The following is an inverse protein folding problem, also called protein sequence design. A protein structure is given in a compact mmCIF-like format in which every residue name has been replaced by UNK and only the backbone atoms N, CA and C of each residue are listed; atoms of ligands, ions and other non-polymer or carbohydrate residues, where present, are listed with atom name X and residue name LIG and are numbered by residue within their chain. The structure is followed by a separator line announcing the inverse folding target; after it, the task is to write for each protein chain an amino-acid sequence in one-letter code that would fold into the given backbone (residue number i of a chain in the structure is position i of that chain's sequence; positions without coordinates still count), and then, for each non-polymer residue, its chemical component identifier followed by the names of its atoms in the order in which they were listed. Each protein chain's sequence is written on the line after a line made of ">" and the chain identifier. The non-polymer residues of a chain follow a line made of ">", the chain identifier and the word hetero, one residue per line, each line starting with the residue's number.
data_IF_834789780232
#
_entry.id   IF_834789780232
#
_cell.length_a   1.000
_cell.length_b   1.000
_cell.length_c   1.000
_cell.angle_alpha   90.00
_cell.angle_beta   90.00
_cell.angle_gamma   90.00
#
_symmetry.space_group_name_H-M   'P 1'
#
loop_
_entity.id
_entity.type
_entity.pdbx_description
1 polymer ?
#
# COMPACT_ATOMS: atom_id res chain seq x y z
N UNK A 1 29.66 -7.64 -6.20
CA UNK A 1 28.93 -6.55 -6.59
C UNK A 1 28.65 -5.56 -5.16
N UNK A 2 28.67 -4.23 -5.85
CA UNK A 2 28.53 -3.10 -4.32
C UNK A 2 26.88 -3.37 -3.50
N UNK A 3 27.10 -3.10 -2.21
CA UNK A 3 25.53 -3.63 -1.81
C UNK A 3 24.66 -2.44 -1.75
N UNK A 4 24.73 -1.40 -2.17
CA UNK A 4 23.48 -0.63 -2.95
C UNK A 4 23.41 -0.72 -4.17
N UNK A 5 23.95 -1.40 -4.80
CA UNK A 5 23.85 -1.78 -6.21
C UNK A 5 22.75 -3.08 -5.95
N UNK A 6 23.12 -4.19 -5.05
CA UNK A 6 22.07 -5.28 -5.03
C UNK A 6 20.75 -5.04 -4.59
N UNK A 7 20.89 -3.73 -3.89
CA UNK A 7 19.45 -3.30 -3.26
C UNK A 7 18.92 -1.97 -4.05
N UNK A 8 19.34 -1.25 -4.95
CA UNK A 8 18.81 -1.05 -5.93
C UNK A 8 18.16 -1.70 -7.50
N UNK A 9 18.57 -2.83 -7.27
CA UNK A 9 18.74 -3.33 -8.31
C UNK A 9 17.16 -4.66 -7.84
N UNK A 10 17.72 -4.88 -6.31
CA UNK A 10 16.03 -5.54 -5.73
C UNK A 10 15.00 -5.02 -5.55
N UNK A 11 15.03 -3.70 -5.22
CA UNK A 11 14.18 -3.05 -5.17
C UNK A 11 13.31 -2.47 -6.34
N UNK A 12 14.20 -2.10 -7.76
CA UNK A 12 13.67 -1.89 -8.87
C UNK A 12 12.64 -3.11 -9.24
N UNK A 13 13.69 -4.08 -9.55
CA UNK A 13 12.85 -5.27 -9.45
C UNK A 13 11.37 -5.93 -9.20
N UNK A 14 11.44 -5.06 -7.71
CA UNK A 14 10.19 -5.83 -7.02
C UNK A 14 9.20 -4.52 -7.91
N UNK A 15 9.27 -3.52 -8.06
CA UNK A 15 8.31 -2.45 -8.85
C UNK A 15 7.98 -2.82 -10.36
N UNK A 16 9.30 -3.18 -10.76
CA UNK A 16 8.52 -4.30 -12.56
C UNK A 16 8.10 -4.69 -12.52
N UNK A 17 8.43 -6.27 -11.55
CA UNK A 17 7.15 -6.96 -11.50
C UNK A 17 6.20 -7.32 -10.74
N UNK A 18 5.95 -6.32 -10.27
CA UNK A 18 4.32 -5.80 -9.43
C UNK A 18 3.64 -4.95 -10.57
N UNK A 19 4.28 -4.10 -11.35
CA UNK A 19 3.79 -3.10 -12.05
C UNK A 19 3.83 -4.10 -13.04
N UNK A 20 3.99 -4.70 -13.86
CA UNK A 20 3.32 -5.79 -14.46
C UNK A 20 3.02 -6.80 -14.00
N UNK A 21 2.60 -6.97 -13.25
CA UNK A 21 1.53 -8.11 -12.67
C UNK A 21 0.30 -7.31 -12.26
N UNK A 22 0.15 -6.08 -12.16
CA UNK A 22 -0.77 -5.22 -11.89
C UNK A 22 -1.57 -4.95 -13.19
N UNK A 23 -0.50 -4.72 -14.15
CA UNK A 23 -0.89 -4.06 -15.48
C UNK A 23 -2.02 -5.48 -16.42
N UNK A 24 -1.48 -6.47 -16.48
CA UNK A 24 -2.06 -7.74 -16.99
C UNK A 24 -2.63 -8.44 -15.87
N UNK A 25 -2.95 -8.39 -14.49
CA UNK A 25 -4.08 -9.55 -13.79
C UNK A 25 -4.70 -8.40 -13.22
N UNK A 26 -3.94 -7.95 -12.00
CA UNK A 26 -5.02 -6.83 -10.95
C UNK A 26 -6.22 -6.15 -12.10
N UNK A 27 -5.54 -5.13 -13.02
CA UNK A 27 -6.54 -3.68 -13.47
C UNK A 27 -7.30 -4.20 -14.12
N UNK A 28 -7.18 -5.59 -15.17
CA UNK A 28 -8.18 -6.33 -15.93
C UNK A 28 -9.60 -6.67 -15.15
N UNK A 29 -8.94 -6.93 -13.89
CA UNK A 29 -9.89 -7.69 -13.07
C UNK A 29 -10.62 -6.76 -12.40
N UNK A 30 -10.09 -6.09 -12.58
CA UNK A 30 -10.85 -4.43 -11.29
C UNK A 30 -11.70 -3.49 -12.21
N UNK A 31 -11.38 -3.11 -13.11
CA UNK A 31 -10.95 -2.23 -13.76
C UNK A 31 -12.69 -1.88 -14.65
N UNK A 32 -13.44 -2.96 -14.40
CA UNK A 32 -14.88 -3.46 -14.83
C UNK A 32 -15.65 -3.67 -13.80
N UNK A 33 -15.32 -3.57 -12.56
CA UNK A 33 -16.02 -3.57 -11.59
C UNK A 33 -16.63 -2.21 -10.77
N UNK A 34 -17.69 -2.53 -9.98
CA UNK A 34 -18.07 -1.32 -9.16
C UNK A 34 -17.13 -0.82 -8.33
N UNK A 35 -17.12 0.41 -8.40
CA UNK A 35 -15.57 0.99 -7.14
C UNK A 35 -15.51 0.14 -6.30
N UNK A 36 -16.72 0.02 -5.13
CA UNK A 36 -16.73 -0.55 -4.17
C UNK A 36 -16.28 -2.02 -4.05
N UNK A 37 -16.66 -2.87 -5.44
CA UNK A 37 -16.18 -3.95 -5.65
C UNK A 37 -14.53 -4.35 -5.67
N UNK A 38 -14.11 -3.04 -6.54
CA UNK A 38 -12.92 -2.77 -7.21
C UNK A 38 -12.05 -2.75 -6.61
N UNK A 39 -12.38 -1.76 -5.30
CA UNK A 39 -11.74 -0.98 -3.85
C UNK A 39 -11.05 -2.45 -2.78
N UNK A 40 -12.34 -3.25 -2.90
CA UNK A 40 -12.50 -4.57 -1.55
C UNK A 40 -10.97 -5.14 -1.40
N UNK A 41 -10.59 -5.39 -2.40
CA UNK A 41 -9.53 -6.67 -2.44
C UNK A 41 -8.08 -5.77 -1.85
N UNK A 42 -8.07 -4.13 -2.65
CA UNK A 42 -7.25 -3.54 -2.12
C UNK A 42 -6.91 -2.97 -0.70
N UNK A 43 -7.99 -3.07 -0.36
CA UNK A 43 -8.09 -2.60 1.54
C UNK A 43 -7.90 -3.71 2.12
N UNK A 44 -8.72 -4.74 1.80
CA UNK A 44 -7.88 -5.93 2.15
C UNK A 44 -6.65 -6.05 2.75
N UNK A 45 -5.84 -6.14 1.27
CA UNK A 45 -4.16 -6.28 1.12
C UNK A 45 -3.78 -5.11 1.97
N UNK A 46 -4.05 -3.73 2.32
CA UNK A 46 -3.74 -2.64 3.20
C UNK A 46 -3.79 -3.02 4.45
N UNK A 47 -4.65 -3.81 4.91
CA UNK A 47 -5.12 -4.27 5.95
C UNK A 47 -3.76 -5.10 6.64
N UNK A 48 -3.15 -5.27 6.01
CA UNK A 48 -2.09 -6.34 6.38
C UNK A 48 -0.36 -5.43 6.69
N UNK A 49 -0.89 -4.14 6.24
CA UNK A 49 0.19 -3.12 6.82
C UNK A 49 0.67 -3.18 8.35
N UNK A 50 -0.14 -3.70 9.39
CA UNK A 50 0.42 -3.78 10.86
C UNK A 50 1.77 -4.87 10.54
N UNK A 51 2.28 -5.87 9.76
CA UNK A 51 3.24 -6.18 9.74
C UNK A 51 4.70 -5.14 9.79
N UNK A 52 4.14 -4.33 9.45
CA UNK A 52 5.64 -3.20 9.38
C UNK A 52 5.72 -3.05 11.14
N UNK A 53 4.96 -2.80 12.01
CA UNK A 53 5.46 -3.53 13.20
C UNK A 53 6.27 -3.89 14.13
N UNK A 54 6.70 -5.38 13.13
CA UNK A 54 8.08 -6.10 13.23
C UNK A 54 9.02 -5.31 13.30
N UNK A 55 9.12 -4.23 12.75
CA UNK A 55 10.42 -3.40 12.69
C UNK A 55 10.94 -2.80 13.86
N UNK A 56 9.83 -2.69 15.22
CA UNK A 56 9.98 -2.53 16.45
C UNK A 56 10.35 -3.67 17.19
N UNK A 57 10.71 -4.78 16.72
CA UNK A 57 11.20 -6.61 17.55
C UNK A 57 12.61 -6.53 17.04
N UNK A 58 13.74 -6.44 18.37
CA UNK A 58 14.59 -6.94 18.61
C UNK A 58 14.86 -8.32 18.52
N UNK A 59 15.69 -9.05 17.08
CA UNK A 59 16.04 -9.83 16.85
C UNK A 59 15.09 -10.32 15.77
N UNK A 60 14.04 -9.32 14.84
CA UNK A 60 13.64 -9.48 14.08
C UNK A 60 14.33 -8.62 12.62
N UNK A 61 14.80 -7.50 13.70
CA UNK A 61 15.46 -6.86 12.39
C UNK A 61 16.63 -6.26 13.52
N UNK A 62 17.97 -5.62 13.00
CA UNK A 62 19.14 -5.60 14.22
C UNK A 62 18.55 -4.80 14.99
N UNK A 63 19.28 -4.98 16.56
CA UNK A 63 18.95 -4.55 18.05
C UNK A 63 18.74 -3.24 18.00
N UNK A 64 19.80 -2.05 17.03
CA UNK A 64 19.58 -0.61 17.03
C UNK A 64 18.78 -0.02 16.40
N UNK A 65 18.00 -0.62 15.72
CA UNK A 65 16.84 -0.46 14.87
C UNK A 65 15.18 0.34 15.23
N UNK A 66 14.97 -0.63 16.18
CA UNK A 66 14.12 -0.10 16.85
C UNK A 66 13.92 1.31 17.74
N UNK A 67 15.17 1.53 18.27
CA UNK A 67 15.26 2.70 18.75
C UNK A 67 15.27 3.94 17.91
N UNK A 68 15.17 3.77 16.51
CA UNK A 68 15.44 5.06 15.85
C UNK A 68 14.12 5.62 15.55
N UNK A 69 13.81 6.73 15.26
CA UNK A 69 12.88 7.78 15.09
C UNK A 69 12.16 7.02 13.55
N UNK A 70 12.92 6.71 12.71
CA UNK A 70 12.97 5.61 10.99
C UNK A 70 11.73 4.60 11.41
N UNK A 71 12.18 3.70 12.78
CA UNK A 71 11.76 2.80 12.77
C UNK A 71 10.58 2.77 13.00
N UNK A 72 10.33 3.91 14.52
CA UNK A 72 9.00 4.51 15.20
C UNK A 72 7.92 5.16 14.05
N UNK A 73 8.42 5.87 13.43
CA UNK A 73 7.73 6.16 12.04
C UNK A 73 7.16 5.23 10.96
N UNK A 74 8.02 4.01 10.68
CA UNK A 74 7.33 3.57 10.04
C UNK A 74 6.10 2.41 10.57
N UNK A 75 6.76 1.99 11.76
CA UNK A 75 5.68 1.16 12.56
C UNK A 75 4.42 1.55 12.27
N UNK A 76 4.55 2.77 13.33
CA UNK A 76 3.29 3.48 13.31
C UNK A 76 2.31 3.90 11.78
N UNK A 77 2.87 4.81 10.90
CA UNK A 77 2.92 4.83 10.13
C UNK A 77 1.89 3.92 9.11
N UNK A 78 2.53 2.50 9.06
CA UNK A 78 1.85 1.03 8.86
C UNK A 78 0.99 0.70 9.78
N UNK A 79 0.73 0.78 10.89
CA UNK A 79 -0.34 0.47 12.13
C UNK A 79 -1.55 2.06 10.98
N UNK A 80 -1.06 2.74 11.02
CA UNK A 80 -2.17 4.13 11.12
C UNK A 80 -2.91 3.57 9.68
N UNK A 81 -2.26 3.34 8.62
CA UNK A 81 -2.71 3.16 7.16
C UNK A 81 -3.37 1.79 7.09
N UNK A 82 -2.96 0.95 7.85
CA UNK A 82 -3.84 -0.37 7.93
C UNK A 82 -5.20 -0.47 8.61
N UNK A 83 -4.89 0.81 9.71
CA UNK A 83 -6.37 0.95 10.34
C UNK A 83 -7.53 1.97 9.27
N UNK A 84 -7.22 2.63 8.93
CA UNK A 84 -7.45 3.46 7.61
C UNK A 84 -7.98 2.63 6.72
N UNK A 85 -7.67 1.81 5.89
CA UNK A 85 -7.83 0.58 5.15
C UNK A 85 -8.80 -0.16 5.18
N UNK A 86 -9.21 -0.44 6.51
CA UNK A 86 -10.43 -1.44 7.44
C UNK A 86 -11.27 -0.55 7.28
N UNK A 87 -11.36 1.13 8.48
CA UNK A 87 -12.33 1.71 8.34
C UNK A 87 -12.51 1.91 7.08
N UNK A 88 -12.24 2.08 5.85
CA UNK A 88 -12.63 2.46 4.69
C UNK A 88 -13.22 1.34 4.06
N UNK A 89 -12.73 -0.04 4.32
CA UNK A 89 -13.27 -1.10 3.66
C UNK A 89 -14.56 -1.33 4.54
N UNK A 90 -14.66 -1.02 5.88
CA UNK A 90 -16.39 -1.58 6.55
C UNK A 90 -17.01 -0.14 5.98
N UNK A 91 -16.49 0.62 5.26
CA UNK A 91 -17.51 1.71 5.41
C UNK A 91 -17.96 1.68 3.75
N UNK A 92 -17.57 0.94 3.01
CA UNK A 92 -18.03 0.55 1.63
C UNK A 92 -19.35 0.29 1.09
N UNK A 93 -20.09 0.84 0.16
CA UNK A 93 -20.96 0.87 0.40
C UNK A 93 -22.10 2.14 0.99
N UNK A 94 -21.44 3.16 1.67
CA UNK A 94 -22.03 3.89 2.58
C UNK A 94 -21.53 5.29 1.97
N UNK A 95 -21.97 6.32 1.68
CA UNK A 95 -21.73 7.96 1.60
C UNK A 95 -20.37 8.50 2.08
N UNK A 96 -19.62 7.63 3.39
CA UNK A 96 -18.67 7.35 3.91
C UNK A 96 -17.37 7.22 3.09
N UNK A 97 -17.64 6.15 1.93
CA UNK A 97 -16.45 5.12 1.19
C UNK A 97 -15.55 6.30 0.63
N UNK A 98 -16.22 7.30 -0.16
CA UNK A 98 -15.51 7.56 -1.16
C UNK A 98 -14.07 8.73 -0.25
N UNK A 99 -14.79 9.63 0.53
CA UNK A 99 -13.90 10.19 1.37
C UNK A 99 -12.79 9.61 2.20
N UNK A 100 -13.06 8.29 3.20
CA UNK A 100 -12.31 7.85 3.86
C UNK A 100 -11.19 7.15 2.49
N UNK A 101 -11.77 6.45 1.49
CA UNK A 101 -10.39 5.72 0.69
C UNK A 101 -9.90 6.63 0.08
N UNK A 102 -10.03 8.32 0.12
CA UNK A 102 -8.92 9.32 -0.52
C UNK A 102 -8.41 9.63 0.88
N UNK A 103 -8.60 9.44 1.86
CA UNK A 103 -7.87 9.61 3.32
C UNK A 103 -7.14 8.91 3.65
N UNK A 104 -6.98 7.50 3.47
CA UNK A 104 -6.60 6.14 3.80
C UNK A 104 -5.31 5.86 2.18
N UNK A 105 -6.07 6.45 1.39
CA UNK A 105 -4.49 6.49 -0.72
C UNK A 105 -3.55 7.83 -0.37
N UNK A 106 -4.17 8.76 0.29
CA UNK A 106 -3.19 9.64 0.27
C UNK A 106 -2.55 9.75 1.71
N UNK A 107 -2.96 9.33 2.54
CA UNK A 107 -2.01 8.92 4.09
C UNK A 107 -1.01 7.58 3.60
N UNK A 108 -1.31 6.65 3.09
CA UNK A 108 -0.66 5.24 2.97
C UNK A 108 0.60 5.96 1.80
N UNK A 109 0.14 6.46 1.10
CA UNK A 109 0.61 6.79 -0.14
C UNK A 109 2.06 7.47 0.02
N UNK A 110 2.11 8.61 1.21
CA UNK A 110 3.00 9.55 1.47
C UNK A 110 3.83 9.10 2.95
N UNK A 111 2.99 7.83 3.25
CA UNK A 111 3.92 7.40 4.29
C UNK A 111 5.01 5.94 3.65
N UNK A 112 4.91 5.51 2.51
CA UNK A 112 5.74 4.62 2.14
C UNK A 112 6.74 5.47 1.34
N UNK A 113 6.33 6.80 0.80
CA UNK A 113 7.19 7.72 0.17
C UNK A 113 8.38 8.27 1.29
N UNK A 114 7.60 8.65 2.76
CA UNK A 114 8.22 9.17 3.33
C UNK A 114 9.37 7.82 4.35
N UNK A 115 8.96 7.26 4.10
CA UNK A 115 9.64 5.25 4.63
C UNK A 115 10.87 5.57 3.85
N UNK A 116 10.72 5.63 2.33
CA UNK A 116 12.11 5.92 1.68
C UNK A 116 12.74 7.17 1.60
N UNK A 117 12.20 8.01 1.64
CA UNK A 117 13.13 9.22 1.86
C UNK A 117 13.83 9.21 3.58
N UNK A 118 13.11 8.86 4.83
CA UNK A 118 13.84 8.65 6.13
C UNK A 118 14.96 7.30 6.14
N UNK A 119 14.52 6.18 5.43
CA UNK A 119 15.53 5.37 4.42
C UNK A 119 17.19 5.78 4.28
N UNK A 120 16.43 6.69 3.14
CA UNK A 120 18.00 7.45 2.82
C UNK A 120 18.78 7.75 3.62
N UNK A 121 18.13 8.89 4.58
CA UNK A 121 18.82 9.66 5.80
C UNK A 121 19.54 8.81 6.58
N UNK A 122 18.96 7.37 6.63
CA UNK A 122 20.27 6.39 7.65
C UNK A 122 21.13 6.14 6.87
N UNK A 123 21.22 5.91 5.37
CA UNK A 123 22.02 5.38 4.68
C UNK A 123 21.41 3.33 4.36
N UNK A 124 20.61 3.05 4.55
CA UNK A 124 19.91 1.93 4.46
C UNK A 124 20.24 1.25 3.36
N UNK A 125 20.21 1.56 2.03
CA UNK A 125 20.94 1.21 0.84
C UNK A 125 22.49 0.54 0.92
N UNK A 126 23.17 1.26 1.96
CA UNK A 126 24.44 0.74 2.26
C UNK A 126 24.71 -0.38 3.54
N UNK A 127 23.38 -0.45 4.14
CA UNK A 127 23.26 -1.50 5.63
C UNK A 127 22.04 -1.77 5.19
N UNK A 128 21.66 -2.25 4.23
CA UNK A 128 20.41 -3.40 4.22
C UNK A 128 20.06 -4.51 5.62
N UNK A 129 21.37 -5.06 5.70
CA UNK A 129 20.94 -6.32 6.66
C UNK A 129 20.72 -5.41 8.42
N UNK A 130 20.36 -4.46 7.92
CA UNK A 130 19.61 -3.54 9.85
C UNK A 130 18.51 -4.06 9.36
N UNK A 131 17.67 -4.26 8.80
CA UNK A 131 16.33 -4.54 8.32
C UNK A 131 16.51 -6.41 8.85
N UNK A 132 17.34 -7.06 9.02
CA UNK A 132 17.22 -8.39 9.16
C UNK A 132 15.96 -9.19 8.62
N UNK A 133 14.94 -9.82 9.23
CA UNK A 133 14.05 -10.29 7.90
C UNK A 133 13.10 -9.19 7.41
N UNK A 134 13.14 -8.26 8.08
CA UNK A 134 12.07 -7.32 7.34
C UNK A 134 12.78 -6.72 6.23
N UNK A 135 13.49 -7.08 5.61
CA UNK A 135 14.48 -6.76 4.52
C UNK A 135 13.31 -6.85 3.27
N UNK A 136 12.83 -8.43 3.21
CA UNK A 136 11.66 -8.32 2.11
C UNK A 136 10.57 -7.16 2.48
N UNK A 137 10.26 -6.65 3.29
CA UNK A 137 9.14 -5.35 3.52
C UNK A 137 9.37 -4.42 2.13
N UNK A 138 10.81 -3.83 2.29
CA UNK A 138 10.95 -2.81 1.27
C UNK A 138 11.49 -3.52 -0.47
N UNK A 139 11.73 -4.62 0.04
CA UNK A 139 11.98 -4.96 -1.61
C UNK A 139 10.80 -5.88 -2.40
N UNK A 140 9.79 -5.97 -1.69
CA UNK A 140 8.83 -6.66 -2.47
C UNK A 140 7.32 -6.09 -1.87
N UNK A 141 7.20 -5.95 -0.62
CA UNK A 141 6.00 -5.42 -0.19
C UNK A 141 5.76 -3.73 -0.37
N UNK A 142 6.65 -3.05 -0.60
CA UNK A 142 6.87 -1.81 -0.56
C UNK A 142 6.21 -0.85 -1.77
N UNK A 143 7.63 -2.29 -2.64
CA UNK A 143 6.48 -2.10 -4.25
C UNK A 143 4.79 -2.27 -4.29
N UNK A 144 4.32 -3.38 -4.00
CA UNK A 144 3.31 -3.85 -4.06
C UNK A 144 2.26 -2.62 -3.82
N UNK A 145 2.73 -2.14 -2.78
CA UNK A 145 1.77 -1.37 -2.01
C UNK A 145 1.88 0.21 -2.78
N UNK A 146 2.63 0.36 -3.47
CA UNK A 146 2.78 1.40 -3.95
C UNK A 146 1.92 1.46 -5.09
N UNK A 147 2.27 0.38 -6.08
CA UNK A 147 1.47 0.02 -7.22
C UNK A 147 0.07 -0.20 -7.08
N UNK A 148 -0.58 -0.77 -6.46
CA UNK A 148 -1.48 -0.86 -5.48
C UNK A 148 -2.64 0.28 -5.10
N UNK A 149 -1.74 1.68 -4.32
CA UNK A 149 -2.24 2.78 -4.23
C UNK A 149 -2.48 3.54 -5.42
N UNK A 150 -1.28 3.57 -6.38
CA UNK A 150 -1.76 3.60 -8.25
C UNK A 150 -2.96 3.37 -8.45
N UNK A 151 -3.38 2.16 -8.06
CA UNK A 151 -4.86 1.58 -8.58
C UNK A 151 -5.57 2.45 -8.06
N UNK A 152 -5.40 2.41 -6.71
CA UNK A 152 -6.58 2.96 -6.22
C UNK A 152 -6.82 4.39 -6.40
N UNK A 153 -5.71 5.22 -6.61
CA UNK A 153 -6.12 6.89 -7.45
C UNK A 153 -6.59 6.76 -8.91
N UNK A 154 -6.32 5.79 -9.63
CA UNK A 154 -7.12 5.13 -10.67
C UNK A 154 -8.40 5.32 -10.56
N UNK A 155 -9.04 4.27 -9.87
CA UNK A 155 -10.25 3.97 -9.74
C UNK A 155 -10.97 4.82 -8.98
N UNK A 156 -10.71 6.43 -7.97
CA UNK A 156 -11.38 6.93 -7.54
C UNK A 156 -11.21 8.50 -8.12
N UNK A 157 -10.48 8.48 -9.73
CA UNK A 157 -10.56 9.59 -10.46
C UNK A 157 -11.55 8.88 -11.75
N UNK A 158 -11.67 7.95 -11.82
CA UNK A 158 -12.65 6.88 -12.86
C UNK A 158 -13.92 7.96 -13.21
N UNK A 159 -14.59 8.27 -13.84
CA UNK A 159 -16.14 8.65 -13.91
C UNK A 159 -16.91 7.66 -13.59
N UNK A 160 -17.60 7.79 -12.74
CA UNK A 160 -18.73 6.55 -12.71
C UNK A 160 -19.86 6.96 -13.34
N UNK A 161 -20.24 5.68 -14.30
CA UNK A 161 -21.16 5.62 -15.17
C UNK A 161 -22.60 5.73 -14.49
N UNK A 162 -23.33 6.64 -14.45
CA UNK A 162 -24.14 6.77 -14.35
C UNK A 162 -25.16 5.76 -14.09
N UNK A 163 -25.57 5.10 -12.83
CA UNK A 163 -26.64 4.10 -12.67
C UNK A 163 -27.73 4.13 -13.61
N UNK A 164 -28.24 3.29 -14.38
CA UNK A 164 -29.15 3.48 -15.41
C UNK A 164 -30.21 3.46 -14.42
N UNK A 165 -31.23 4.40 -14.97
CA UNK A 165 -32.68 5.11 -13.98
C UNK A 165 -33.43 3.57 -14.09
N UNK A 166 -33.48 2.75 -13.15
CA UNK A 166 -34.69 1.88 -13.01
C UNK A 166 -35.86 2.58 -13.59
N UNK A 167 -36.51 2.45 -14.74
CA UNK A 167 -36.94 2.38 -15.33
C UNK A 167 -38.63 1.48 -14.44
N UNK A 168 -38.99 1.94 -12.83
CA UNK A 168 -39.94 1.09 -13.09
C UNK A 168 -41.12 0.52 -13.84
N UNK A 169 -41.30 -0.20 -14.50
CA UNK A 169 -42.74 -0.37 -15.58
C UNK A 169 -43.98 -0.61 -14.53
N UNK A 170 -44.48 0.70 -14.11
CA UNK A 170 -45.63 0.51 -13.17
C UNK A 170 -46.39 -1.05 -13.62
N UNK A 171 -47.12 -2.31 -13.06
CA UNK A 171 -47.66 -3.37 -13.28
C UNK A 171 -49.39 -2.24 -13.42
N UNK A 172 -49.86 -2.11 -14.94
CA UNK A 172 -50.91 -1.90 -15.03
C UNK A 172 -51.90 -3.45 -15.22
#
# INVERSE_FOLDING_TARGET
>A
MPIPLIWGITVAFGFLAWSIFAAQYIWPAISKRERAEALRPILVLHGFRYIGLAVLIPGVVSPQLPATIFARGLAYGDLATATLALIALAALGTKLAEPLVWIFNIFGTSDLLNAFYQGNHISLANTPGLLGADYFIPAFGVPLLLVTHFLVFRLLMRKQAAAPLRVVRGAA
#
